data_IF_400632002029
#
_entry.id   IF_400632002029
#
_cell.length_a   1.000
_cell.length_b   1.000
_cell.length_c   1.000
_cell.angle_alpha   90.00
_cell.angle_beta   90.00
_cell.angle_gamma   90.00
#
_symmetry.space_group_name_H-M   'P 1'
#
loop_
_entity.id
_entity.type
_entity.pdbx_description
1 polymer ?
#
# COMPACT_ATOMS: atom_id res chain seq x y z
N UNK A 1 -36.02 24.14 16.87
CA UNK A 1 -35.58 23.20 17.78
C UNK A 1 -35.67 21.89 16.80
N UNK A 2 -34.71 22.26 15.56
CA UNK A 2 -34.49 21.21 14.41
C UNK A 2 -33.26 20.52 15.34
N UNK A 3 -33.55 19.28 15.32
CA UNK A 3 -33.18 18.13 16.32
C UNK A 3 -32.17 17.35 15.77
N UNK A 4 -30.96 17.32 16.28
CA UNK A 4 -29.61 16.71 16.05
C UNK A 4 -29.39 15.33 15.73
N UNK A 5 -31.05 14.84 16.30
CA UNK A 5 -31.12 12.95 15.39
C UNK A 5 -31.03 12.88 14.27
N UNK A 6 -31.69 13.99 13.38
CA UNK A 6 -31.72 13.87 11.48
C UNK A 6 -30.72 14.06 11.30
N UNK A 7 -29.78 14.69 11.97
CA UNK A 7 -28.64 14.89 11.31
C UNK A 7 -27.75 13.73 11.29
N UNK A 8 -27.47 13.04 12.68
CA UNK A 8 -26.93 11.64 13.29
C UNK A 8 -27.28 10.66 11.91
N UNK A 9 -28.49 10.26 11.63
CA UNK A 9 -28.86 9.59 11.21
C UNK A 9 -28.40 9.33 9.67
N UNK A 10 -28.44 10.61 9.08
CA UNK A 10 -27.75 11.11 7.72
C UNK A 10 -26.15 10.78 7.55
N UNK A 11 -25.82 11.16 8.88
CA UNK A 11 -24.33 10.95 8.77
C UNK A 11 -24.11 9.77 8.36
N UNK A 12 -24.76 9.06 9.73
CA UNK A 12 -24.42 6.99 9.71
C UNK A 12 -24.76 6.34 8.19
N UNK A 13 -25.98 6.78 7.35
CA UNK A 13 -26.17 6.25 6.02
C UNK A 13 -25.27 6.95 5.19
N UNK A 14 -24.81 8.27 5.62
CA UNK A 14 -23.42 8.47 4.30
C UNK A 14 -22.35 7.61 5.21
N UNK A 15 -21.67 7.58 6.36
CA UNK A 15 -20.99 6.70 6.52
C UNK A 15 -21.15 5.14 6.10
N UNK A 16 -21.57 4.57 6.23
CA UNK A 16 -22.38 3.13 5.56
C UNK A 16 -22.19 3.12 3.93
N UNK A 17 -22.65 4.47 3.54
CA UNK A 17 -22.27 4.03 1.91
C UNK A 17 -21.11 4.17 1.60
N UNK A 18 -20.42 5.01 2.61
CA UNK A 18 -18.92 5.21 2.01
C UNK A 18 -18.38 3.94 2.41
N UNK A 19 -18.76 3.39 3.29
CA UNK A 19 -17.85 1.74 3.38
C UNK A 19 -18.13 0.73 2.78
N UNK A 20 -19.38 1.02 2.48
CA UNK A 20 -20.07 0.31 1.04
C UNK A 20 -20.04 0.16 -0.33
N UNK A 21 -19.46 1.72 -0.60
CA UNK A 21 -18.89 2.20 -1.94
C UNK A 21 -16.99 2.30 -1.66
N UNK A 22 -17.13 1.56 -0.78
CA UNK A 22 -15.11 1.38 -1.22
C UNK A 22 -15.67 -0.28 -2.04
N UNK A 23 -16.10 -0.20 -3.16
CA UNK A 23 -15.31 -1.14 -3.97
C UNK A 23 -14.00 -2.25 -3.43
N UNK A 24 -13.82 -3.07 -2.92
CA UNK A 24 -12.58 -3.71 -2.81
C UNK A 24 -12.57 -4.20 -4.31
N UNK A 25 -11.34 -3.40 -5.01
CA UNK A 25 -11.42 -3.30 -6.00
C UNK A 25 -11.09 -4.49 -7.11
N UNK A 26 -12.41 -5.33 -6.85
CA UNK A 26 -12.20 -6.69 -7.55
C UNK A 26 -12.70 -6.24 -8.63
N UNK A 27 -11.97 -5.48 -9.59
CA UNK A 27 -11.89 -5.96 -10.89
C UNK A 27 -10.50 -6.79 -11.14
N UNK A 28 -11.37 -7.84 -11.16
CA UNK A 28 -10.29 -9.66 -11.40
C UNK A 28 -9.82 -9.28 -12.55
N UNK A 29 -8.92 -8.66 -13.07
CA UNK A 29 -8.27 -9.09 -14.18
C UNK A 29 -7.31 -9.99 -14.11
N UNK A 30 -7.27 -11.11 -14.58
CA UNK A 30 -6.87 -11.90 -14.63
C UNK A 30 -5.19 -12.36 -14.00
N UNK A 31 -4.59 -13.82 -13.41
CA UNK A 31 -2.89 -13.53 -14.01
C UNK A 31 -2.40 -13.25 -12.90
N UNK A 32 -2.71 -12.24 -12.30
CA UNK A 32 -1.81 -11.40 -11.18
C UNK A 32 -2.17 -11.17 -9.67
N UNK A 33 -0.96 -11.58 -9.02
CA UNK A 33 -0.66 -12.09 -7.72
C UNK A 33 -0.82 -11.20 -6.73
N UNK A 34 -1.84 -11.13 -6.33
CA UNK A 34 -2.51 -9.87 -4.86
C UNK A 34 -1.55 -8.92 -4.48
N UNK A 35 -1.71 -7.73 -4.46
CA UNK A 35 -0.64 -7.13 -3.76
C UNK A 35 -1.80 -5.76 -3.21
N UNK A 36 -1.35 -5.14 -2.31
CA UNK A 36 -1.53 -3.65 -1.32
C UNK A 36 -0.04 -2.91 -1.99
N UNK A 37 -0.70 -1.65 -2.04
CA UNK A 37 0.02 -0.05 -2.24
C UNK A 37 -0.80 0.81 -1.40
N UNK A 38 0.16 2.11 -1.23
CA UNK A 38 -0.04 3.02 -0.26
C UNK A 38 1.08 4.33 -0.42
N UNK A 39 0.04 5.41 -0.44
CA UNK A 39 0.67 7.07 -0.97
C UNK A 39 0.73 7.83 0.40
N UNK A 40 1.28 8.07 0.55
CA UNK A 40 1.77 8.92 2.08
C UNK A 40 2.00 10.25 1.58
N UNK A 41 1.78 11.49 1.97
CA UNK A 41 2.22 13.00 1.66
C UNK A 41 3.58 13.27 2.90
N UNK A 42 3.83 13.84 3.10
CA UNK A 42 5.28 14.63 4.00
C UNK A 42 4.56 14.84 5.60
N UNK A 43 3.47 14.81 5.91
CA UNK A 43 2.70 14.97 6.88
C UNK A 43 2.20 13.76 7.53
N UNK A 44 2.68 12.87 6.52
CA UNK A 44 2.19 11.57 7.26
C UNK A 44 0.93 11.03 7.11
N UNK A 45 -0.19 11.56 6.03
CA UNK A 45 -1.38 11.48 5.70
C UNK A 45 -2.04 10.55 4.62
N UNK A 46 -2.70 9.62 4.09
CA UNK A 46 -2.70 9.32 3.12
C UNK A 46 -3.54 9.58 1.83
N UNK A 47 -2.67 9.82 0.69
CA UNK A 47 -2.72 10.26 -0.41
C UNK A 47 -3.82 9.05 -1.65
N UNK A 48 -3.62 7.91 -1.62
CA UNK A 48 -3.53 6.87 -2.14
C UNK A 48 -3.45 5.57 -1.42
N UNK A 49 -4.68 4.58 -1.29
CA UNK A 49 -3.96 2.97 -1.03
C UNK A 49 -5.38 1.87 -1.91
N UNK A 50 -4.69 0.88 -1.60
CA UNK A 50 -5.25 -0.37 -2.43
C UNK A 50 -5.24 -1.82 -1.30
N UNK A 51 -5.42 -2.71 -2.40
CA UNK A 51 -5.10 -4.38 -1.72
C UNK A 51 -5.38 -4.29 0.17
N UNK A 52 -5.41 -5.15 0.74
CA UNK A 52 -5.37 -5.33 2.03
C UNK A 52 -4.02 -5.14 2.90
N UNK A 53 -4.26 -3.86 4.43
CA UNK A 53 -3.23 -3.98 4.51
C UNK A 53 -3.39 -4.25 6.48
N UNK A 54 -2.80 -5.35 7.05
CA UNK A 54 -2.51 -5.91 8.60
C UNK A 54 -2.13 -4.96 8.99
N UNK A 55 -2.08 -5.26 10.29
CA UNK A 55 -1.69 -4.27 11.44
C UNK A 55 0.01 -4.52 11.94
N UNK A 56 0.53 -5.50 11.48
CA UNK A 56 1.40 -5.61 11.49
C UNK A 56 2.63 -5.26 10.46
N UNK A 57 2.29 -5.36 9.44
CA UNK A 57 2.80 -4.24 7.81
C UNK A 57 2.59 -2.67 8.12
N UNK A 58 1.27 -2.14 8.97
CA UNK A 58 0.78 -0.82 8.89
C UNK A 58 2.20 -0.49 10.06
N UNK A 59 2.46 -1.34 11.27
CA UNK A 59 3.48 -1.16 11.91
C UNK A 59 4.53 -1.07 11.53
N UNK A 60 5.43 -1.36 10.79
CA UNK A 60 6.39 -1.70 10.13
C UNK A 60 6.40 -0.49 9.10
N UNK A 61 5.73 -0.20 8.32
CA UNK A 61 5.74 1.54 7.85
C UNK A 61 5.84 2.57 8.77
N UNK A 62 5.19 2.60 9.65
CA UNK A 62 6.12 3.40 10.90
C UNK A 62 7.30 3.61 11.18
N UNK A 63 8.40 2.78 10.87
CA UNK A 63 9.80 2.49 11.35
C UNK A 63 9.86 3.04 9.62
N UNK A 64 9.82 2.66 8.59
CA UNK A 64 10.50 2.62 6.88
C UNK A 64 10.23 4.15 7.22
N UNK A 65 9.21 5.06 7.40
CA UNK A 65 9.10 6.51 7.53
C UNK A 65 9.91 7.05 8.19
N UNK A 66 10.03 6.59 10.02
CA UNK A 66 11.23 7.14 10.45
C UNK A 66 12.61 7.27 9.94
N UNK A 67 12.66 5.94 9.16
CA UNK A 67 14.47 5.57 8.79
C UNK A 67 14.54 6.79 7.30
N UNK A 68 13.55 7.02 6.90
CA UNK A 68 13.39 8.31 5.52
C UNK A 68 13.45 9.62 6.15
N UNK A 69 12.85 10.02 7.54
CA UNK A 69 13.44 11.13 7.92
C UNK A 69 14.43 11.42 8.53
N UNK A 70 14.78 10.41 9.32
CA UNK A 70 16.13 10.22 9.95
C UNK A 70 17.59 9.83 8.61
N UNK A 71 17.09 9.43 7.36
CA UNK A 71 18.52 9.26 6.65
C UNK A 71 18.07 10.15 5.38
N UNK A 72 18.00 11.24 5.19
CA UNK A 72 17.68 11.76 3.45
C UNK A 72 18.06 11.93 2.41
N UNK A 73 19.03 10.76 2.33
CA UNK A 73 20.30 10.26 1.21
C UNK A 73 19.74 9.12 1.08
N UNK A 74 18.48 8.50 1.63
CA UNK A 74 17.36 7.20 1.82
C UNK A 74 16.22 7.12 0.63
N UNK A 75 16.34 6.42 -0.71
CA UNK A 75 15.45 6.96 -1.34
C UNK A 75 14.53 5.53 -1.40
N UNK A 76 15.23 4.47 -1.18
CA UNK A 76 14.18 3.17 -0.90
C UNK A 76 14.36 2.27 -0.51
N UNK A 77 13.27 0.92 0.58
CA UNK A 77 13.69 0.06 1.55
C UNK A 77 13.24 -0.83 1.00
N UNK A 78 13.86 -2.38 0.94
CA UNK A 78 13.15 -3.12 0.86
C UNK A 78 12.90 -4.32 2.38
N UNK A 79 12.01 -4.57 2.66
CA UNK A 79 11.84 -5.76 3.90
C UNK A 79 10.95 -6.60 3.35
N UNK A 80 11.64 -7.55 3.72
CA UNK A 80 11.27 -8.91 3.21
C UNK A 80 10.92 -9.59 5.02
N UNK A 81 9.89 -9.98 5.31
CA UNK A 81 9.64 -10.73 6.34
C UNK A 81 8.80 -12.08 5.87
N UNK A 82 8.47 -13.56 6.84
CA UNK A 82 7.55 -14.36 6.28
C UNK A 82 6.52 -14.83 5.08
N UNK A 83 5.24 -13.39 5.82
CA UNK A 83 4.36 -13.00 4.91
C UNK A 83 4.98 -12.50 3.77
N UNK A 84 5.21 -11.86 3.41
CA UNK A 84 5.57 -11.21 1.84
C UNK A 84 6.83 -10.32 2.14
N UNK A 85 6.85 -9.50 1.29
CA UNK A 85 7.74 -7.63 0.74
C UNK A 85 6.98 -6.60 0.67
N UNK A 86 7.49 -5.82 1.68
CA UNK A 86 7.11 -4.20 1.90
C UNK A 86 8.61 -3.89 0.86
N UNK A 87 7.93 -2.65 -0.30
CA UNK A 87 8.82 -1.89 -0.67
C UNK A 87 8.52 -0.66 -1.06
N UNK A 88 9.44 -0.07 -0.44
CA UNK A 88 9.22 1.43 0.37
C UNK A 88 10.08 2.25 -0.49
N UNK A 89 9.44 3.51 -1.10
CA UNK A 89 10.28 4.66 -1.88
C UNK A 89 9.81 5.82 -1.56
N UNK A 90 10.94 6.69 -1.52
CA UNK A 90 10.69 8.23 -1.35
C UNK A 90 10.75 8.70 -2.06
N UNK A 91 10.19 9.35 -2.73
CA UNK A 91 10.08 10.38 -3.99
C UNK A 91 9.99 11.99 -3.71
N UNK A 92 10.37 12.04 -1.95
CA UNK A 92 10.74 13.47 -1.62
C UNK A 92 9.97 14.14 -1.11
N UNK A 93 8.53 14.37 -1.82
CA UNK A 93 7.61 14.94 -1.61
C UNK A 93 6.11 13.87 -1.15
N UNK A 94 6.49 12.47 -1.88
CA UNK A 94 5.38 11.57 -1.62
C UNK A 94 6.79 10.00 -0.73
N UNK A 95 5.91 9.26 -0.14
CA UNK A 95 6.52 8.10 0.26
C UNK A 95 5.31 7.03 -0.39
N UNK A 96 5.75 5.94 -1.25
CA UNK A 96 5.04 4.74 -1.77
C UNK A 96 5.22 3.83 -1.31
N UNK A 97 4.77 3.22 -1.01
CA UNK A 97 4.81 1.62 -0.30
C UNK A 97 4.06 0.48 -1.10
N UNK A 98 4.61 -0.42 -1.28
CA UNK A 98 4.24 -1.82 -2.06
C UNK A 98 4.39 -2.74 -1.07
N UNK A 99 3.22 -3.54 -0.73
CA UNK A 99 3.35 -4.60 -0.62
C UNK A 99 2.67 -5.89 -1.33
N UNK A 100 3.58 -6.90 -0.87
CA UNK A 100 2.95 -8.80 -2.09
C UNK A 100 3.45 -9.31 -0.97
N UNK A 101 2.07 -10.24 -0.41
CA UNK A 101 1.78 -11.12 0.13
C UNK A 101 3.20 -12.45 -0.23
N UNK A 102 3.83 -13.18 0.23
CA UNK A 102 4.78 -14.39 -0.16
C UNK A 102 3.66 -15.43 -0.66
N UNK A 103 3.39 -15.29 -1.95
CA UNK A 103 2.72 -16.42 -2.58
C UNK A 103 2.84 -17.50 -2.03
N UNK A 104 2.07 -18.35 -1.53
CA UNK A 104 2.13 -20.18 -1.30
C UNK A 104 3.18 -20.78 -2.01
N UNK A 105 4.34 -20.37 -2.85
CA UNK A 105 4.95 -21.30 -3.91
C UNK A 105 5.50 -22.72 -3.19
N UNK A 106 4.43 -23.68 -3.64
CA UNK A 106 5.17 -24.55 -2.97
C UNK A 106 6.04 -25.13 -4.21
N UNK A 107 7.00 -25.08 -4.14
CA UNK A 107 8.76 -24.67 -4.93
C UNK A 107 9.65 -24.38 -4.10
N UNK A 108 11.14 -24.43 -4.45
CA UNK A 108 12.33 -24.03 -4.21
C UNK A 108 12.17 -22.54 -4.98
N UNK A 109 12.44 -21.67 -4.41
CA UNK A 109 12.59 -20.38 -4.81
C UNK A 109 13.65 -20.50 -6.07
N UNK A 110 13.26 -20.06 -7.64
CA UNK A 110 14.10 -20.05 -8.81
C UNK A 110 15.04 -19.23 -7.77
N UNK A 111 16.58 -19.63 -8.45
CA UNK A 111 17.95 -18.57 -8.07
C UNK A 111 17.81 -17.59 -8.29
N UNK A 112 17.50 -16.45 -9.01
CA UNK A 112 17.38 -15.28 -9.17
C UNK A 112 16.94 -14.35 -8.20
N UNK A 113 17.75 -13.14 -7.71
CA UNK A 113 17.51 -12.73 -7.11
C UNK A 113 16.17 -11.80 -6.74
N UNK A 114 15.07 -12.31 -5.99
CA UNK A 114 13.88 -11.84 -5.70
C UNK A 114 14.07 -10.16 -5.45
N UNK A 115 15.14 -9.65 -4.55
CA UNK A 115 15.18 -8.35 -4.31
C UNK A 115 15.17 -7.75 -5.71
N UNK A 116 15.92 -7.71 -6.79
CA UNK A 116 15.43 -6.65 -7.93
C UNK A 116 14.35 -6.68 -8.41
N UNK A 117 13.89 -8.64 -8.62
CA UNK A 117 12.58 -8.09 -9.32
C UNK A 117 11.28 -7.61 -8.61
N UNK A 118 11.55 -7.33 -7.27
CA UNK A 118 10.15 -6.87 -6.18
C UNK A 118 9.94 -5.83 -6.89
N UNK A 119 10.72 -4.35 -6.54
CA UNK A 119 11.05 -3.68 -6.76
C UNK A 119 10.80 -2.90 -8.04
N UNK A 120 11.23 -3.95 -9.49
CA UNK A 120 10.90 -3.38 -10.36
C UNK A 120 9.43 -3.83 -11.22
N UNK A 121 9.07 -4.73 -10.85
CA UNK A 121 7.64 -5.27 -10.20
C UNK A 121 6.65 -4.65 -9.36
N UNK A 122 7.04 -4.18 -8.80
CA UNK A 122 6.28 -2.92 -7.66
C UNK A 122 6.34 -1.85 -8.46
N UNK A 123 7.17 -0.94 -9.47
CA UNK A 123 7.14 0.66 -10.29
C UNK A 123 6.36 -0.11 -11.40
N UNK A 124 6.62 -1.10 -12.06
CA UNK A 124 5.49 -1.54 -13.11
C UNK A 124 4.47 -1.49 -12.75
N UNK A 125 4.05 -2.51 -11.72
CA UNK A 125 2.51 -2.35 -11.35
C UNK A 125 2.20 -1.37 -10.70
N UNK A 126 2.58 0.06 -9.93
CA UNK A 126 1.86 1.21 -9.55
C UNK A 126 1.94 1.89 -10.91
N UNK A 127 2.22 1.83 -11.73
CA UNK A 127 2.82 3.02 -12.99
C UNK A 127 1.97 2.67 -13.93
N UNK A 128 1.24 0.71 -14.24
CA UNK A 128 0.21 0.69 -14.84
C UNK A 128 -0.93 0.78 -14.24
N UNK A 129 -1.37 0.24 -13.16
CA UNK A 129 -2.76 -0.12 -12.73
C UNK A 129 -2.83 1.57 -12.07
N UNK A 130 -2.30 2.62 -11.55
CA UNK A 130 -2.71 3.73 -10.64
C UNK A 130 -2.02 4.71 -11.29
N UNK A 131 -1.00 4.80 -12.27
CA UNK A 131 -0.64 6.07 -12.83
C UNK A 131 0.56 6.12 -11.93
N UNK A 132 0.98 5.60 -10.81
CA UNK A 132 1.69 5.77 -10.28
C UNK A 132 3.26 5.72 -10.47
N UNK A 133 4.07 6.68 -10.44
CA UNK A 133 5.64 6.89 -11.05
C UNK A 133 6.28 7.34 -10.13
N UNK A 134 7.34 6.02 -10.22
CA UNK A 134 8.46 6.04 -9.02
C UNK A 134 9.41 7.18 -9.81
N UNK A 135 10.19 7.92 -9.11
CA UNK A 135 11.30 8.46 -9.77
C UNK A 135 12.52 8.45 -9.05
#
# INVERSE_FOLDING_TARGET
HQTCTGFLTKLEKLIHCCLELCPSGNVQTESSDPYSYLCMNPLWDTIKKGGPWNAFELGALTHLHRDFINIKSLTEILLRDDDGVIYAHNCGKTEVYYHQSAASNAGLPTPVDPMSIIALKAKRRLERDHAIILH
#
